data_IF_101522675138
#
_entry.id   IF_101522675138
#
_cell.length_a   1.000
_cell.length_b   1.000
_cell.length_c   1.000
_cell.angle_alpha   90.00
_cell.angle_beta   90.00
_cell.angle_gamma   90.00
#
_symmetry.space_group_name_H-M   'P 1'
#
loop_
_entity.id
_entity.type
_entity.pdbx_description
1 polymer ?
#
# COMPACT_ATOMS: atom_id res chain seq x y z
N UNK A 1 3.80 -0.92 1.73
CA UNK A 1 3.70 0.40 1.97
C UNK A 1 4.24 0.63 3.18
N UNK A 2 5.50 1.54 3.05
CA UNK A 2 5.58 2.49 2.17
C UNK A 2 7.04 1.84 0.79
N UNK A 3 7.27 1.12 1.15
CA UNK A 3 8.15 0.31 0.36
C UNK A 3 8.20 0.02 -1.18
N UNK A 4 7.09 -0.06 -1.65
CA UNK A 4 6.28 -0.86 -2.66
C UNK A 4 7.11 -2.14 -3.08
N UNK A 5 7.42 -2.84 -1.96
CA UNK A 5 8.21 -4.42 -1.98
C UNK A 5 6.76 -4.86 -1.90
N UNK A 6 6.95 -6.24 -3.19
CA UNK A 6 5.96 -7.28 -3.47
C UNK A 6 6.54 -8.44 -2.96
N UNK A 7 6.07 -9.26 -1.87
CA UNK A 7 6.26 -10.41 -1.41
C UNK A 7 5.81 -11.76 -2.50
N UNK A 8 7.19 -12.36 -2.79
CA UNK A 8 7.09 -13.85 -3.57
C UNK A 8 6.35 -14.61 -2.68
N UNK A 9 5.50 -15.75 -3.31
CA UNK A 9 5.00 -16.93 -3.05
C UNK A 9 5.68 -17.28 -1.42
N UNK A 10 6.85 -18.18 -1.88
CA UNK A 10 7.61 -18.53 -1.26
C UNK A 10 8.13 -17.70 0.05
N UNK A 11 8.27 -16.78 0.17
CA UNK A 11 8.31 -15.71 1.07
C UNK A 11 7.44 -15.87 2.51
N UNK A 12 6.18 -15.68 1.47
CA UNK A 12 5.07 -15.43 1.87
C UNK A 12 4.52 -16.96 2.73
N UNK A 13 4.35 -17.93 1.88
CA UNK A 13 5.11 -19.38 2.60
C UNK A 13 5.55 -19.67 3.79
N UNK A 14 6.74 -18.94 4.12
CA UNK A 14 7.97 -18.68 4.97
C UNK A 14 7.21 -18.37 6.31
N UNK A 15 6.72 -16.93 5.82
CA UNK A 15 5.87 -16.32 7.10
C UNK A 15 4.91 -16.96 7.98
N UNK A 16 3.94 -17.63 6.91
CA UNK A 16 2.81 -18.35 7.01
C UNK A 16 3.05 -19.55 7.88
N UNK A 17 4.30 -20.37 7.35
CA UNK A 17 4.80 -21.63 8.57
C UNK A 17 4.40 -21.15 9.46
N UNK A 18 6.01 -20.34 9.69
CA UNK A 18 5.40 -19.54 11.47
C UNK A 18 4.85 -18.96 11.92
N UNK A 19 3.44 -18.30 11.58
CA UNK A 19 1.96 -17.71 11.65
C UNK A 19 1.36 -19.20 12.51
N UNK A 20 1.36 -19.87 11.55
CA UNK A 20 0.72 -21.34 11.57
C UNK A 20 1.20 -22.43 13.27
N UNK A 21 2.63 -22.17 12.83
CA UNK A 21 3.17 -23.47 13.96
C UNK A 21 3.01 -22.65 15.76
N UNK A 22 2.90 -21.30 15.45
CA UNK A 22 3.24 -20.59 16.84
C UNK A 22 1.79 -19.42 17.07
N UNK A 23 0.19 -20.32 16.49
CA UNK A 23 -1.18 -20.03 16.21
C UNK A 23 -1.25 -18.27 16.07
N UNK A 24 -0.16 -17.48 15.61
CA UNK A 24 -0.46 -16.20 15.18
C UNK A 24 -1.79 -15.91 14.31
N UNK A 25 -2.70 -15.15 14.47
CA UNK A 25 -3.24 -14.28 13.63
C UNK A 25 -2.39 -12.87 12.39
N UNK A 26 -2.82 -13.26 11.61
CA UNK A 26 -2.12 -11.99 10.35
C UNK A 26 -3.37 -11.36 9.96
N UNK A 27 -2.94 -9.73 9.90
CA UNK A 27 -3.45 -8.66 9.03
C UNK A 27 -3.05 -8.25 7.80
N UNK A 28 -3.58 -8.92 6.80
CA UNK A 28 -3.10 -8.74 5.31
C UNK A 28 -3.91 -7.81 4.79
N UNK A 29 -2.96 -6.49 4.82
CA UNK A 29 -3.23 -5.42 4.28
C UNK A 29 -3.34 -5.32 2.61
N UNK A 30 -4.31 -5.88 1.93
CA UNK A 30 -3.86 -6.35 -0.05
C UNK A 30 -4.03 -5.19 -0.71
N UNK A 31 -4.58 -3.76 0.12
CA UNK A 31 -5.33 -2.54 -0.77
C UNK A 31 -4.76 -2.08 -2.25
N UNK A 32 -3.60 -2.97 -2.15
CA UNK A 32 -2.41 -2.73 -3.31
C UNK A 32 -2.11 -3.42 -4.27
N UNK A 33 -3.31 -4.88 -3.88
CA UNK A 33 -2.82 -6.29 -5.14
C UNK A 33 -3.52 -6.47 -6.41
N UNK A 34 -3.81 -5.23 -6.95
CA UNK A 34 -4.24 -4.66 -8.19
C UNK A 34 -2.63 -3.77 -8.99
N UNK A 35 -2.18 -3.37 -7.90
CA UNK A 35 -0.98 -2.28 -8.47
C UNK A 35 0.21 -2.74 -8.00
N UNK A 36 0.91 -4.14 -8.90
CA UNK A 36 1.87 -4.42 -8.88
C UNK A 36 2.94 -4.91 -10.57
N UNK A 37 3.79 -4.54 -10.85
CA UNK A 37 4.57 -3.53 -11.89
C UNK A 37 5.46 -4.88 -12.05
N UNK A 38 6.43 -4.80 -13.34
CA UNK A 38 7.67 -5.89 -13.56
C UNK A 38 7.13 -7.16 -14.19
N UNK A 39 5.68 -7.26 -14.57
CA UNK A 39 5.17 -9.10 -14.40
C UNK A 39 5.25 -9.44 -12.87
N UNK A 40 5.31 -8.92 -11.74
CA UNK A 40 5.82 -9.34 -10.51
C UNK A 40 3.78 -10.07 -10.36
N UNK A 41 3.90 -10.93 -10.13
CA UNK A 41 2.58 -11.95 -9.13
C UNK A 41 1.89 -11.58 -8.28
N UNK A 42 1.00 -10.77 -7.57
CA UNK A 42 0.40 -10.65 -6.48
C UNK A 42 -0.24 -12.02 -6.03
N UNK A 43 0.33 -12.59 -4.94
CA UNK A 43 -0.46 -13.57 -3.85
C UNK A 43 -0.79 -12.90 -2.47
N UNK A 44 -2.22 -13.52 -2.41
CA UNK A 44 -2.84 -13.33 -1.37
C UNK A 44 -2.67 -14.38 -0.60
N UNK A 45 -2.33 -13.53 1.03
CA UNK A 45 -1.65 -14.55 2.19
C UNK A 45 -2.93 -15.74 2.61
N UNK A 46 -4.49 -15.38 2.52
CA UNK A 46 -5.47 -16.03 2.69
C UNK A 46 -5.09 -17.33 1.85
N UNK A 47 -4.83 -17.30 0.30
CA UNK A 47 -4.67 -18.28 -0.45
C UNK A 47 -3.30 -19.46 -0.31
N UNK A 48 -3.17 -19.40 0.61
CA UNK A 48 -2.05 -20.29 0.97
C UNK A 48 -2.08 -21.80 1.48
N UNK A 49 -3.46 -21.79 2.02
CA UNK A 49 -3.92 -22.70 2.55
C UNK A 49 -5.04 -22.80 3.65
N UNK A 50 -5.78 -23.13 3.78
CA UNK A 50 -6.87 -23.42 4.88
C UNK A 50 -6.25 -23.02 5.81
N UNK A 51 -5.11 -23.62 6.80
CA UNK A 51 -5.10 -23.32 7.82
C UNK A 51 -4.65 -21.67 7.69
N UNK A 52 -3.70 -21.26 6.96
CA UNK A 52 -3.36 -19.86 7.17
C UNK A 52 -4.63 -18.81 7.18
N UNK A 53 -5.48 -19.30 5.80
CA UNK A 53 -6.45 -18.47 5.66
C UNK A 53 -7.82 -18.42 7.19
N UNK A 54 -7.65 -19.55 7.78
CA UNK A 54 -8.37 -19.17 8.97
C UNK A 54 -7.56 -18.56 10.02
N UNK A 55 -6.47 -17.86 10.02
CA UNK A 55 -5.64 -17.27 10.55
C UNK A 55 -5.74 -15.86 10.17
N UNK A 56 -6.10 -15.45 8.70
CA UNK A 56 -5.91 -14.27 8.36
C UNK A 56 -7.39 -13.40 8.50
N UNK A 57 -6.79 -12.31 8.40
CA UNK A 57 -7.63 -11.63 8.48
C UNK A 57 -7.14 -10.13 7.28
N UNK A 58 -7.85 -10.69 6.21
CA UNK A 58 -7.49 -9.84 5.17
C UNK A 58 -8.22 -8.44 4.80
N UNK A 59 -7.29 -7.37 4.56
CA UNK A 59 -8.20 -5.83 4.44
C UNK A 59 -7.44 -5.66 3.03
N UNK A 60 -8.93 -5.19 2.64
CA UNK A 60 -8.70 -4.62 1.09
C UNK A 60 -10.23 -3.07 0.79
N UNK A 61 -10.10 -2.93 -0.14
CA UNK A 61 -11.24 -1.93 -0.26
C UNK A 61 -10.74 -1.56 -2.22
N UNK A 62 -11.63 -0.22 -2.44
CA UNK A 62 -11.89 0.64 -3.87
C UNK A 62 -10.53 1.43 -3.99
N UNK A 63 -10.33 2.08 -3.01
CA UNK A 63 -9.92 3.40 -2.60
C UNK A 63 -8.58 3.35 -3.56
N UNK A 64 -7.79 2.35 -3.73
CA UNK A 64 -6.55 2.09 -4.84
C UNK A 64 -6.55 1.72 -5.95
N UNK A 65 -7.23 0.80 -6.14
CA UNK A 65 -7.08 0.16 -7.68
C UNK A 65 -8.40 0.31 -8.46
N UNK A 66 -9.23 1.39 -7.75
CA UNK A 66 -10.27 1.97 -8.66
C UNK A 66 -10.32 3.67 -8.61
N UNK A 67 -9.41 4.17 -7.89
CA UNK A 67 -9.14 5.87 -7.62
C UNK A 67 -10.64 6.01 -6.54
N UNK A 68 -10.84 5.25 -5.93
CA UNK A 68 -12.23 5.75 -5.21
C UNK A 68 -11.99 6.01 -3.68
N UNK A 69 -10.71 6.86 -3.20
CA UNK A 69 -10.20 7.05 -2.04
C UNK A 69 -11.81 8.07 -1.70
N UNK A 70 -12.21 9.08 -2.05
CA UNK A 70 -13.11 9.93 -1.30
C UNK A 70 -14.86 9.12 -0.81
N UNK A 71 -14.86 8.08 -1.57
CA UNK A 71 -15.90 7.20 -1.38
C UNK A 71 -16.02 6.31 0.01
N UNK A 72 -14.60 6.24 0.50
CA UNK A 72 -14.83 5.63 1.94
C UNK A 72 -15.20 4.17 2.23
N UNK A 73 -14.72 3.46 1.27
CA UNK A 73 -14.85 2.02 1.34
C UNK A 73 -13.96 1.15 1.49
N UNK A 74 -13.47 0.46 2.57
CA UNK A 74 -12.91 -1.04 2.42
C UNK A 74 -13.87 -2.45 3.14
N UNK A 75 -13.52 -2.86 2.86
CA UNK A 75 -13.93 -4.61 3.44
C UNK A 75 -12.83 -5.67 3.67
N UNK A 76 -13.47 -6.58 4.94
CA UNK A 76 -12.44 -7.68 5.36
C UNK A 76 -13.23 -8.66 4.88
N UNK A 77 -12.07 -9.74 4.93
CA UNK A 77 -12.26 -11.01 4.80
C UNK A 77 -11.71 -11.74 5.89
N UNK A 78 -12.91 -12.61 6.92
CA UNK A 78 -11.85 -13.94 8.07
C UNK A 78 -12.70 -14.94 8.26
N UNK A 79 -12.21 -15.70 9.21
CA UNK A 79 -13.33 -16.73 9.48
C UNK A 79 -14.38 -16.06 10.31
N UNK A 80 -15.32 -16.94 10.12
CA UNK A 80 -16.68 -16.54 10.32
C UNK A 80 -16.87 -15.97 11.78
N UNK A 81 -16.37 -16.42 12.64
CA UNK A 81 -16.42 -16.15 14.41
C UNK A 81 -15.51 -14.72 14.55
N UNK A 82 -14.39 -14.48 13.63
CA UNK A 82 -13.84 -12.83 14.11
C UNK A 82 -14.62 -12.08 13.10
N UNK A 83 -15.28 -12.63 11.93
CA UNK A 83 -15.98 -11.64 11.37
C UNK A 83 -17.37 -11.40 11.57
N UNK A 84 -18.01 -11.90 12.39
CA UNK A 84 -19.03 -11.82 13.38
C UNK A 84 -19.14 -10.59 14.75
N UNK A 85 -17.56 -10.41 15.31
CA UNK A 85 -17.45 -10.02 16.04
C UNK A 85 -16.59 -8.57 15.99
N UNK A 86 -16.73 -8.41 14.23
CA UNK A 86 -16.07 -7.22 13.86
C UNK A 86 -17.21 -6.68 13.29
N UNK A 87 -18.45 -7.25 12.86
CA UNK A 87 -19.25 -6.78 12.05
C UNK A 87 -20.60 -6.27 13.50
N UNK A 88 -20.39 -7.10 14.77
CA UNK A 88 -20.76 -6.72 15.98
C UNK A 88 -20.39 -5.46 16.66
N UNK A 89 -18.84 -5.26 16.42
CA UNK A 89 -18.13 -3.81 16.87
C UNK A 89 -18.60 -2.30 15.71
N UNK A 90 -18.39 -2.67 14.80
CA UNK A 90 -18.72 -1.80 13.72
C UNK A 90 -20.32 -1.49 14.18
N UNK A 91 -21.23 -2.33 14.33
CA UNK A 91 -22.50 -2.20 14.25
C UNK A 91 -22.94 -0.71 15.33
N UNK A 92 -22.04 -1.05 16.44
CA UNK A 92 -22.06 0.01 18.01
C UNK A 92 -21.25 1.08 17.72
N UNK A 93 -20.53 1.47 16.83
CA UNK A 93 -19.37 2.29 16.51
C UNK A 93 -19.41 3.33 15.59
N UNK A 94 -19.54 3.14 14.13
CA UNK A 94 -19.68 3.78 12.84
C UNK A 94 -20.63 3.10 11.93
N UNK A 95 -21.59 1.98 12.64
CA UNK A 95 -22.61 1.98 11.47
C UNK A 95 -22.25 1.01 10.45
N UNK A 96 -22.45 1.61 9.12
CA UNK A 96 -21.98 1.03 7.65
C UNK A 96 -21.84 2.15 7.19
N UNK A 97 -20.64 1.79 5.85
CA UNK A 97 -20.79 2.74 4.80
C UNK A 97 -22.23 3.20 4.05
N UNK A 98 -21.94 4.59 3.44
CA UNK A 98 -23.13 5.31 2.60
C UNK A 98 -23.41 3.75 1.43
N UNK A 99 -24.62 3.56 1.38
CA UNK A 99 -25.20 2.90 0.49
C UNK A 99 -24.69 3.28 -1.06
N UNK A 100 -24.90 4.03 -1.03
CA UNK A 100 -24.45 5.23 -2.14
C UNK A 100 -22.74 4.52 -2.75
N UNK A 101 -22.35 4.81 -1.86
CA UNK A 101 -20.87 4.27 -1.91
C UNK A 101 -20.54 2.46 -1.95
N UNK A 102 -21.43 2.02 -1.35
CA UNK A 102 -21.28 0.19 -1.26
C UNK A 102 -21.66 -0.16 -2.19
N UNK A 103 -22.84 0.59 -3.18
CA UNK A 103 -23.46 0.22 -4.69
C UNK A 103 -22.09 0.63 -5.55
N UNK A 104 -21.47 1.82 -5.62
CA UNK A 104 -20.53 2.09 -6.37
C UNK A 104 -19.22 1.14 -6.65
N UNK A 105 -18.73 0.74 -5.09
CA UNK A 105 -17.93 -0.31 -4.69
C UNK A 105 -17.90 -1.67 -5.42
N UNK A 106 -19.67 -2.35 -5.79
CA UNK A 106 -19.90 -3.57 -6.53
C UNK A 106 -20.08 -3.33 -7.35
N UNK A 107 -20.23 -2.08 -8.49
CA UNK A 107 -20.05 -1.61 -9.67
C UNK A 107 -18.81 -1.93 -10.22
N UNK A 108 -17.72 -1.16 -9.24
CA UNK A 108 -16.39 -1.40 -9.43
C UNK A 108 -15.90 -2.95 -9.47
N UNK A 109 -15.97 -3.37 -8.64
CA UNK A 109 -15.17 -5.17 -8.31
C UNK A 109 -15.48 -5.86 -9.25
N UNK A 110 -17.39 -5.62 -10.05
CA UNK A 110 -18.10 -6.50 -10.93
C UNK A 110 -17.62 -5.77 -12.08
N UNK A 111 -17.72 -5.11 -12.34
CA UNK A 111 -17.68 -4.12 -13.91
C UNK A 111 -16.54 -4.27 -14.63
N UNK A 112 -16.22 -3.93 -16.17
CA UNK A 112 -15.09 -3.78 -17.07
C UNK A 112 -13.61 -3.68 -15.67
N UNK A 113 -12.57 -4.05 -16.41
CA UNK A 113 -11.47 -3.72 -15.76
C UNK A 113 -10.56 -2.76 -15.93
N UNK A 114 -10.91 -2.82 -17.38
CA UNK A 114 -10.16 -2.18 -18.47
C UNK A 114 -9.42 -0.56 -17.90
N UNK A 115 -10.36 0.31 -17.37
CA UNK A 115 -9.94 1.45 -16.62
C UNK A 115 -8.89 1.29 -15.66
N UNK A 116 -8.64 -0.09 -15.20
CA UNK A 116 -7.86 -0.02 -13.84
C UNK A 116 -6.88 -0.72 -14.08
N UNK A 117 -6.75 -1.42 -15.64
CA UNK A 117 -5.26 -1.56 -16.16
C UNK A 117 -4.43 -0.38 -16.65
N UNK A 118 -5.55 0.45 -17.33
CA UNK A 118 -4.97 1.65 -17.92
C UNK A 118 -4.20 2.92 -16.78
N UNK A 119 -5.02 2.82 -15.54
CA UNK A 119 -4.31 3.58 -14.87
C UNK A 119 -2.88 2.81 -14.19
N UNK A 120 -3.06 1.49 -13.85
CA UNK A 120 -1.99 0.75 -13.47
C UNK A 120 -0.73 1.18 -14.62
N UNK A 121 -0.87 0.89 -15.77
CA UNK A 121 0.11 1.17 -16.44
C UNK A 121 0.77 2.62 -16.39
N UNK A 122 -0.04 3.58 -16.56
CA UNK A 122 0.12 5.18 -16.10
C UNK A 122 1.28 5.13 -14.78
N UNK A 123 0.41 4.38 -13.73
CA UNK A 123 1.62 4.35 -12.21
C UNK A 123 2.62 3.65 -12.81
N UNK A 124 2.68 2.93 -13.55
CA UNK A 124 4.43 1.95 -13.55
C UNK A 124 5.15 2.90 -14.87
N UNK A 125 4.76 3.42 -15.51
CA UNK A 125 5.65 4.53 -15.89
C UNK A 125 5.82 5.73 -15.69
N UNK A 126 4.83 6.69 -14.47
CA UNK A 126 5.04 7.37 -13.83
C UNK A 126 6.18 7.23 -12.40
N UNK A 127 6.44 5.83 -12.10
CA UNK A 127 7.22 4.82 -11.03
C UNK A 127 8.79 5.02 -11.91
N UNK A 128 8.89 4.79 -12.94
CA UNK A 128 10.07 4.40 -13.80
C UNK A 128 10.66 5.83 -13.73
N UNK A 129 10.12 6.76 -14.71
CA UNK A 129 10.48 8.13 -14.87
C UNK A 129 10.78 8.60 -13.46
N UNK A 130 9.91 8.57 -12.61
CA UNK A 130 10.61 8.77 -11.02
C UNK A 130 11.48 8.33 -10.51
N UNK A 131 11.55 7.06 -10.63
CA UNK A 131 13.07 6.31 -10.30
C UNK A 131 14.18 6.82 -10.90
N UNK A 132 14.09 7.10 -12.08
CA UNK A 132 15.40 7.56 -13.15
C UNK A 132 15.65 8.23 -13.00
N UNK A 133 15.22 9.47 -12.63
CA UNK A 133 14.87 10.88 -12.47
C UNK A 133 15.56 11.12 -10.95
N UNK A 134 15.32 10.43 -9.68
CA UNK A 134 15.58 10.63 -8.46
C UNK A 134 16.99 9.82 -8.16
N UNK A 135 17.36 9.17 -8.99
CA UNK A 135 18.60 8.77 -9.17
C UNK A 135 19.92 9.03 -9.76
N UNK A 136 19.65 10.34 -10.49
CA UNK A 136 20.32 11.01 -11.60
C UNK A 136 20.65 12.14 -10.58
N UNK A 137 19.84 12.05 -9.01
CA UNK A 137 20.21 13.25 -8.35
C UNK A 137 21.58 12.43 -6.90
N UNK A 138 22.68 13.75 -7.08
CA UNK A 138 23.72 13.19 -6.10
C UNK A 138 23.56 13.71 -4.93
N UNK A 139 23.58 12.06 -4.04
CA UNK A 139 23.25 12.66 -2.84
C UNK A 139 21.73 12.06 -2.19
N UNK A 140 20.93 11.53 -3.60
CA UNK A 140 19.66 10.67 -3.51
C UNK A 140 19.49 9.45 -4.06
N UNK A 141 19.18 8.45 -3.58
CA UNK A 141 18.90 7.37 -4.05
C UNK A 141 17.54 6.28 -3.58
N UNK A 142 16.60 5.81 -4.63
CA UNK A 142 16.08 5.47 -4.59
C UNK A 142 15.31 3.54 -5.36
N UNK A 143 15.35 2.86 -4.34
CA UNK A 143 14.88 1.66 -4.86
C UNK A 143 13.94 1.39 -5.76
N UNK A 144 14.03 0.48 -6.74
CA UNK A 144 12.80 1.02 -7.66
C UNK A 144 11.47 0.10 -6.96
N UNK A 145 10.18 0.80 -6.85
CA UNK A 145 9.41 -0.23 -6.01
C UNK A 145 8.36 -1.32 -7.50
N UNK A 146 8.25 -2.30 -6.90
CA UNK A 146 7.49 -3.38 -7.66
C UNK A 146 6.19 -3.08 -7.59
N UNK A 147 5.24 -2.28 -6.30
CA UNK A 147 4.23 -2.17 -6.33
C UNK A 147 4.04 -1.04 -5.85
N UNK A 148 2.41 -0.77 -5.50
CA UNK A 148 1.57 0.75 -4.86
C UNK A 148 2.20 1.68 -5.96
N UNK A 149 2.05 3.15 -5.42
CA UNK A 149 2.45 4.41 -5.98
C UNK A 149 3.57 4.97 -5.10
N UNK A 150 4.13 4.82 -4.51
CA UNK A 150 4.74 5.12 -3.51
C UNK A 150 6.45 4.57 -3.83
N UNK A 151 7.06 5.90 -3.99
CA UNK A 151 8.82 5.70 -4.01
C UNK A 151 9.35 6.43 -2.63
N UNK A 152 10.16 5.30 -2.16
CA UNK A 152 11.10 5.73 -0.93
C UNK A 152 12.58 6.42 -1.19
N UNK A 153 12.54 7.70 -0.43
CA UNK A 153 13.88 8.12 -1.31
C UNK A 153 14.59 7.99 -0.13
N UNK A 154 15.99 8.05 -0.31
CA UNK A 154 16.81 7.48 0.50
C UNK A 154 17.56 9.15 0.70
N UNK A 155 17.86 9.97 1.48
CA UNK A 155 18.25 11.58 1.45
C UNK A 155 19.24 12.00 2.00
N UNK A 156 19.98 10.47 3.15
CA UNK A 156 21.19 10.16 3.61
C UNK A 156 22.38 11.32 3.53
N UNK A 157 22.33 11.08 1.92
CA UNK A 157 23.67 12.46 1.31
C UNK A 157 23.16 13.51 2.04
N UNK A 158 22.28 14.30 2.14
CA UNK A 158 21.76 15.44 2.53
C UNK A 158 22.27 15.90 4.24
N UNK A 159 22.53 14.89 4.91
CA UNK A 159 22.17 14.48 6.35
C UNK A 159 23.78 15.66 6.67
N UNK A 160 23.45 16.24 7.53
CA UNK A 160 24.83 17.39 8.03
C UNK A 160 24.74 18.83 7.13
N UNK A 161 24.26 18.93 5.80
CA UNK A 161 24.65 19.69 4.68
C UNK A 161 23.49 20.80 4.99
N UNK A 162 24.16 22.38 4.72
CA UNK A 162 23.37 23.02 4.82
C UNK A 162 22.73 23.65 3.56
N UNK A 163 21.43 23.87 3.39
CA UNK A 163 20.75 23.87 2.26
C UNK A 163 19.80 25.12 2.83
N UNK A 164 19.68 26.07 2.12
CA UNK A 164 18.80 27.46 2.11
C UNK A 164 18.84 28.46 3.46
N UNK A 165 19.88 28.00 4.50
CA UNK A 165 20.82 28.60 5.75
C UNK A 165 20.25 27.45 6.84
N UNK A 166 19.47 26.06 6.42
CA UNK A 166 19.52 25.06 7.89
C UNK A 166 20.02 24.31 7.67
N UNK A 167 20.60 23.79 8.47
CA UNK A 167 21.34 22.86 8.48
C UNK A 167 20.32 21.18 8.41
N UNK A 168 20.22 20.31 7.54
CA UNK A 168 19.50 19.30 7.53
C UNK A 168 19.89 17.86 8.66
N UNK A 169 19.26 18.07 9.29
CA UNK A 169 19.51 16.99 10.73
C UNK A 169 18.51 15.62 10.79
N UNK A 170 17.64 15.91 9.87
CA UNK A 170 16.50 14.80 9.92
C UNK A 170 15.93 14.36 8.58
N UNK A 171 14.85 13.47 8.15
CA UNK A 171 14.38 13.50 7.14
C UNK A 171 12.72 14.46 7.30
N UNK A 172 12.69 15.08 8.82
CA UNK A 172 11.86 16.19 8.97
C UNK A 172 11.81 17.28 8.64
N UNK A 173 13.06 17.82 8.72
CA UNK A 173 14.26 18.97 8.03
C UNK A 173 14.04 18.99 6.82
N UNK A 174 14.47 17.95 6.17
CA UNK A 174 14.73 17.32 4.76
C UNK A 174 13.03 17.78 4.26
N UNK A 175 12.48 17.12 4.38
CA UNK A 175 10.67 17.14 3.66
C UNK A 175 10.05 18.61 4.41
N UNK A 176 10.34 19.23 5.13
CA UNK A 176 9.86 20.50 5.49
C UNK A 176 10.50 21.62 5.06
N UNK A 177 11.53 21.61 4.55
CA UNK A 177 12.58 22.85 3.46
C UNK A 177 11.83 22.05 1.78
N UNK A 178 11.48 20.71 1.86
CA UNK A 178 11.14 20.50 0.54
C UNK A 178 9.97 21.09 -0.01
N UNK A 179 9.50 21.01 1.08
CA UNK A 179 7.76 21.62 0.72
C UNK A 179 7.56 23.09 0.65
N UNK A 180 8.78 23.62 1.67
CA UNK A 180 8.84 25.54 1.45
C UNK A 180 9.62 25.82 0.24
N UNK A 181 10.60 25.23 -0.01
CA UNK A 181 11.44 26.03 -1.15
C UNK A 181 11.08 24.75 -2.16
N UNK A 182 10.75 23.92 -2.32
CA UNK A 182 10.58 23.08 -3.20
C UNK A 182 9.21 22.95 -3.94
N UNK A 183 8.53 23.40 -3.47
CA UNK A 183 6.60 23.26 -3.40
C UNK A 183 6.39 21.63 -3.73
N UNK A 184 6.85 20.72 -2.90
CA UNK A 184 6.42 19.54 -3.05
C UNK A 184 6.60 19.01 -1.76
N UNK A 185 5.42 18.17 -1.23
CA UNK A 185 5.15 17.24 -0.68
C UNK A 185 5.77 16.03 -0.06
N UNK A 186 6.20 15.76 0.66
CA UNK A 186 6.44 14.46 1.06
C UNK A 186 6.32 13.94 2.58
N UNK A 187 6.43 12.73 2.92
CA UNK A 187 6.23 11.96 3.72
C UNK A 187 7.28 11.58 4.40
N UNK A 188 8.13 12.11 5.36
CA UNK A 188 9.50 11.76 6.17
C UNK A 188 9.41 10.25 6.94
N UNK A 189 10.05 9.38 6.85
CA UNK A 189 9.84 8.30 7.71
C UNK A 189 11.19 8.15 8.38
#
# INVERSE_FOLDING_TARGET
NPTGMVYTKAELEAIAEVCCRHNIYVIADEIYCNLVYDNNEFVSFASLGEDVKERTILVNGVSKSYAMTGWRIGYSASNPALAKVMANYLSHSTSAPSTISQHAAITALTGPQEDMQVMKQAFEQRRDHLVERMNKIEGVSCIKPEGAFYVMMNMKGFLGKTMYGKVIESAEDFAQLFLEKGLVATVPC
#
